data_IF_797114776422
#
_entry.id   IF_797114776422
#
_cell.length_a   1.000
_cell.length_b   1.000
_cell.length_c   1.000
_cell.angle_alpha   90.00
_cell.angle_beta   90.00
_cell.angle_gamma   90.00
#
_symmetry.space_group_name_H-M   'P 1'
#
loop_
_entity.id
_entity.type
_entity.pdbx_description
1 polymer ?
#
# COMPACT_ATOMS: atom_id res chain seq x y z
N UNK A 1 -9.04 -4.76 -4.58
CA UNK A 1 -10.08 -4.39 -3.62
C UNK A 1 -9.21 -3.79 -2.45
N UNK A 2 -9.09 -2.40 -2.09
CA UNK A 2 -8.08 -1.39 -1.53
C UNK A 2 -9.08 -1.53 -0.12
N UNK A 3 -8.27 -2.19 0.96
CA UNK A 3 -9.12 -2.39 2.59
C UNK A 3 -8.47 -1.46 3.50
N UNK A 4 -9.36 -0.71 4.34
CA UNK A 4 -8.91 0.79 5.22
C UNK A 4 -8.15 -0.77 6.63
N UNK A 5 -6.85 0.23 7.11
CA UNK A 5 -5.83 -0.13 7.86
C UNK A 5 -5.81 1.16 8.60
N UNK A 6 -5.19 0.66 9.94
CA UNK A 6 -5.04 1.76 11.25
C UNK A 6 -3.32 1.06 12.00
N UNK A 7 -2.73 1.87 11.82
CA UNK A 7 -1.61 1.75 12.47
C UNK A 7 -0.96 2.92 13.24
N UNK A 8 0.15 2.61 14.25
CA UNK A 8 0.59 3.81 14.67
C UNK A 8 1.91 4.30 14.38
N UNK A 9 2.22 3.78 13.19
CA UNK A 9 3.71 3.97 12.27
C UNK A 9 3.45 4.49 11.02
N UNK A 10 3.82 4.85 9.92
CA UNK A 10 3.67 4.95 8.82
C UNK A 10 4.76 4.02 8.25
N UNK A 11 3.86 3.13 7.00
CA UNK A 11 4.13 1.79 6.50
C UNK A 11 4.73 2.34 5.53
N UNK A 12 5.99 1.51 4.99
CA UNK A 12 6.38 1.80 3.83
C UNK A 12 5.20 1.26 2.57
N UNK A 13 5.72 1.97 1.26
CA UNK A 13 4.39 1.93 0.16
C UNK A 13 4.28 0.46 0.08
N UNK A 14 5.53 -0.17 -0.13
CA UNK A 14 5.33 -1.80 -0.51
C UNK A 14 5.75 -2.14 0.74
N UNK A 15 5.32 -3.61 1.05
CA UNK A 15 6.17 -4.80 2.04
C UNK A 15 5.67 -5.92 1.43
N UNK A 16 7.06 -6.43 1.47
CA UNK A 16 7.38 -7.43 0.74
C UNK A 16 8.25 -8.74 1.16
N UNK A 17 8.07 -8.47 3.00
CA UNK A 17 8.59 -9.21 4.07
C UNK A 17 7.58 -9.52 4.75
N UNK A 18 6.87 -8.87 5.44
CA UNK A 18 5.95 -9.39 6.44
C UNK A 18 5.03 -10.75 5.98
N UNK A 19 5.20 -10.77 4.48
CA UNK A 19 4.38 -12.67 4.45
C UNK A 19 5.17 -13.54 3.57
N UNK A 20 5.53 -14.65 3.31
CA UNK A 20 6.15 -15.27 2.59
C UNK A 20 5.16 -15.51 1.22
N UNK A 21 3.84 -15.60 1.37
CA UNK A 21 3.22 -15.61 0.01
C UNK A 21 2.63 -14.33 -0.70
N UNK A 22 2.24 -13.28 0.35
CA UNK A 22 1.83 -12.24 -0.14
C UNK A 22 2.80 -10.86 -0.29
N UNK A 23 2.59 -9.76 -0.83
CA UNK A 23 3.00 -8.19 -0.81
C UNK A 23 1.92 -7.18 -0.41
N UNK A 24 2.08 -6.09 0.66
CA UNK A 24 1.10 -5.50 1.01
C UNK A 24 1.45 -4.10 0.08
N UNK A 25 0.45 -3.42 -0.36
CA UNK A 25 0.90 -2.07 -1.11
C UNK A 25 0.08 -1.11 0.04
N UNK A 26 0.85 -0.17 0.43
CA UNK A 26 -0.08 1.23 1.48
C UNK A 26 -0.36 2.09 0.95
N UNK A 27 -1.22 3.03 0.92
CA UNK A 27 -1.43 4.34 0.02
C UNK A 27 -2.42 4.85 0.76
N UNK A 28 -2.30 6.11 0.76
CA UNK A 28 -3.72 7.36 1.18
C UNK A 28 -3.36 7.61 2.61
N UNK A 29 -1.91 7.30 3.15
CA UNK A 29 -2.05 7.44 4.90
C UNK A 29 -2.46 9.17 5.47
N UNK A 30 -3.51 8.90 6.15
CA UNK A 30 -4.31 10.15 7.47
C UNK A 30 -3.91 9.79 8.84
N UNK A 31 -3.10 11.35 9.16
CA UNK A 31 -2.48 11.12 10.15
C UNK A 31 -4.15 11.55 11.22
N UNK A 32 -4.47 10.76 12.22
CA UNK A 32 -5.45 10.82 13.12
C UNK A 32 -5.00 10.73 14.75
N UNK A 33 -6.21 12.17 15.43
CA UNK A 33 -5.89 11.99 16.82
C UNK A 33 -6.45 11.47 17.54
N UNK A 34 -6.26 10.73 18.65
CA UNK A 34 -7.79 9.94 19.53
C UNK A 34 -7.52 10.31 21.25
N UNK A 35 -8.08 11.47 21.31
CA UNK A 35 -7.93 11.97 22.36
C UNK A 35 -8.64 10.49 23.47
N UNK A 36 -7.77 10.48 24.56
CA UNK A 36 -7.87 9.73 25.44
C UNK A 36 -8.76 9.94 26.73
N UNK A 37 -9.76 9.15 27.31
CA UNK A 37 -10.44 9.97 29.06
C UNK A 37 -9.18 10.41 29.68
N UNK A 38 -8.22 10.25 29.79
CA UNK A 38 -7.13 10.23 30.77
C UNK A 38 -6.44 11.98 30.00
N UNK A 39 -7.18 12.44 28.84
CA UNK A 39 -6.72 13.51 28.18
C UNK A 39 -5.05 13.32 27.69
N UNK A 40 -4.77 12.07 27.85
CA UNK A 40 -3.78 11.49 26.78
C UNK A 40 -4.26 11.66 25.08
N UNK A 41 -3.42 12.48 24.14
CA UNK A 41 -3.43 11.97 22.73
C UNK A 41 -2.72 11.40 22.18
N UNK A 42 -3.45 10.08 21.49
CA UNK A 42 -2.51 9.22 20.47
C UNK A 42 -2.53 8.83 18.81
N UNK A 43 -1.65 9.20 18.59
CA UNK A 43 -1.66 9.77 16.99
C UNK A 43 -1.45 8.10 16.44
N UNK A 44 -2.27 7.91 15.68
CA UNK A 44 -2.71 7.00 14.55
C UNK A 44 -2.95 7.42 13.09
N UNK A 45 -2.27 6.35 12.09
CA UNK A 45 -2.63 6.74 10.95
C UNK A 45 -3.59 5.61 10.28
N UNK A 46 -5.06 6.38 9.91
CA UNK A 46 -5.67 5.41 8.84
C UNK A 46 -4.63 5.74 7.31
N UNK A 47 -4.80 4.18 7.02
CA UNK A 47 -4.28 4.19 5.73
C UNK A 47 -5.15 3.05 4.76
N UNK A 48 -5.38 3.10 3.14
CA UNK A 48 -5.08 2.19 2.39
C UNK A 48 -4.26 0.91 2.12
N UNK A 49 -4.76 -0.61 2.28
CA UNK A 49 -4.12 -1.37 1.78
C UNK A 49 -4.17 -2.55 0.87
N UNK A 50 -3.57 -2.86 -0.24
CA UNK A 50 -3.95 -4.03 -0.64
C UNK A 50 -2.69 -5.15 -1.07
N UNK A 51 -3.51 -6.31 -0.64
CA UNK A 51 -2.52 -7.50 -0.87
C UNK A 51 -2.58 -8.47 -2.72
N UNK A 52 -1.17 -8.49 -2.75
CA UNK A 52 -0.80 -9.00 -3.98
C UNK A 52 -0.31 -10.44 -3.93
N UNK A 53 -0.16 -11.34 -4.57
CA UNK A 53 0.72 -12.70 -4.65
C UNK A 53 2.04 -12.18 -5.37
N UNK A 54 3.17 -12.46 -4.12
CA UNK A 54 4.26 -12.35 -4.68
C UNK A 54 4.86 -12.72 -6.37
N UNK A 55 3.87 -14.00 -6.45
CA UNK A 55 4.39 -14.67 -7.97
C UNK A 55 3.42 -13.16 -9.25
N UNK A 56 2.80 -12.58 -8.66
CA UNK A 56 2.10 -11.60 -9.63
C UNK A 56 2.90 -10.55 -9.52
N UNK A 57 3.01 -9.96 -8.22
CA UNK A 57 4.45 -8.88 -8.33
C UNK A 57 5.51 -8.81 -9.00
N UNK A 58 6.15 -10.13 -8.73
CA UNK A 58 7.54 -10.58 -9.23
C UNK A 58 6.97 -10.53 -11.36
N UNK A 59 6.34 -11.19 -11.37
CA UNK A 59 5.79 -11.10 -12.88
C UNK A 59 5.85 -9.96 -13.57
N UNK A 60 5.39 -8.65 -12.97
CA UNK A 60 5.03 -7.95 -13.15
C UNK A 60 5.93 -6.53 -12.71
N UNK A 61 6.53 -6.97 -11.61
CA UNK A 61 8.33 -6.35 -11.83
C UNK A 61 9.17 -6.54 -12.78
N UNK A 62 9.31 -8.08 -13.26
CA UNK A 62 9.93 -8.22 -14.00
C UNK A 62 9.16 -8.23 -15.67
N UNK A 63 8.42 -8.08 -15.81
CA UNK A 63 7.79 -7.74 -17.29
C UNK A 63 8.43 -6.42 -17.49
N UNK A 64 8.35 -5.56 -16.27
CA UNK A 64 8.28 -4.00 -16.52
C UNK A 64 9.73 -3.92 -16.59
N UNK A 65 11.02 -4.82 -15.98
CA UNK A 65 12.14 -4.28 -15.57
C UNK A 65 12.93 -4.08 -17.43
N UNK A 66 12.43 -4.75 -17.81
CA UNK A 66 12.66 -4.99 -19.29
C UNK A 66 12.22 -3.12 -20.29
N UNK A 67 11.42 -2.55 -19.94
CA UNK A 67 11.91 -0.92 -20.10
C UNK A 67 12.26 -0.20 -19.29
N UNK A 68 12.82 0.91 -19.19
CA UNK A 68 13.95 1.84 -18.44
C UNK A 68 12.88 2.47 -17.75
N UNK A 69 11.72 2.45 -17.00
CA UNK A 69 10.69 2.94 -16.95
C UNK A 69 10.63 2.82 -14.80
N UNK A 70 11.75 2.43 -14.24
CA UNK A 70 11.16 1.89 -12.87
C UNK A 70 10.90 2.77 -11.60
N UNK A 71 10.36 4.41 -12.20
CA UNK A 71 9.99 5.34 -11.74
C UNK A 71 8.48 5.44 -11.22
N UNK A 72 8.01 4.89 -12.65
CA UNK A 72 6.36 4.81 -12.65
C UNK A 72 5.73 3.51 -12.40
N UNK A 73 6.39 2.60 -12.02
CA UNK A 73 6.07 1.13 -11.68
C UNK A 73 4.95 1.31 -10.67
N UNK A 74 5.25 2.29 -9.70
CA UNK A 74 4.50 2.14 -8.60
C UNK A 74 2.80 2.17 -8.21
N UNK A 75 2.98 3.60 -9.34
CA UNK A 75 1.47 4.33 -9.92
C UNK A 75 0.54 3.45 -10.99
N UNK A 76 1.75 2.62 -11.76
CA UNK A 76 1.00 2.55 -12.57
C UNK A 76 0.55 0.86 -12.54
N UNK A 77 1.29 0.18 -11.37
CA UNK A 77 0.32 -1.20 -10.88
C UNK A 77 -0.75 -0.89 -9.98
N UNK A 78 -0.82 0.42 -9.44
CA UNK A 78 -2.07 0.58 -8.68
C UNK A 78 -3.05 1.00 -9.43
N UNK A 79 -2.68 1.83 -10.97
CA UNK A 79 -3.48 1.40 -11.59
C UNK A 79 -3.85 0.47 -12.87
N UNK A 80 -3.43 -0.26 -13.05
CA UNK A 80 -3.66 -1.74 -13.98
C UNK A 80 -3.75 -2.80 -13.13
N UNK A 81 -3.69 -2.70 -11.47
CA UNK A 81 -4.43 -3.58 -10.66
C UNK A 81 -6.03 -3.08 -9.97
N UNK A 82 -5.70 -1.97 -10.09
CA UNK A 82 -7.04 -1.06 -9.50
C UNK A 82 -7.83 0.19 -9.77
N UNK A 83 -7.17 0.76 -11.35
CA UNK A 83 -7.36 1.69 -12.18
C UNK A 83 -8.63 1.50 -12.63
N UNK A 84 -9.56 0.79 -12.82
CA UNK A 84 -10.95 0.58 -13.42
C UNK A 84 -11.84 0.64 -13.30
N UNK A 85 -11.95 1.95 -12.56
CA UNK A 85 -13.29 2.77 -12.16
C UNK A 85 -12.51 4.31 -12.07
N UNK A 86 -13.19 5.06 -13.56
CA UNK A 86 -13.49 6.21 -14.00
C UNK A 86 -13.75 6.21 -15.40
N UNK A 87 -15.02 6.09 -15.78
CA UNK A 87 -16.07 6.10 -17.04
C UNK A 87 -15.94 5.78 -18.30
#
# INVERSE_FOLDING_TARGET
MWMKGTSTEILPAVDNTSSATYVYLYRNFTEKHREMENGESKTYYEYEYAKIKKDVYEYVRESWATEDRTTEIEDVLAELLFGGDEE
#
